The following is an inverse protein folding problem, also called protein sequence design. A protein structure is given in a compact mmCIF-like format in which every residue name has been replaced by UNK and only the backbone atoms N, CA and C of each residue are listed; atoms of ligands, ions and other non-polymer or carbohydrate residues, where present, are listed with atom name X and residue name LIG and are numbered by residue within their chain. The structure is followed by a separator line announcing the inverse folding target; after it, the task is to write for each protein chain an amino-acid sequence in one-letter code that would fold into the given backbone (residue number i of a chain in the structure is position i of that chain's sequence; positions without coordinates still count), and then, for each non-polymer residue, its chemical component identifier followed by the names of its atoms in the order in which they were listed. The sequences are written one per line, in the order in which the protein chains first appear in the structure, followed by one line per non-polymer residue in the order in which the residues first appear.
data_IF_899655430081
#
_entry.id   IF_899655430081
#
_cell.length_a   1.000
_cell.length_b   1.000
_cell.length_c   1.000
_cell.angle_alpha   90.00
_cell.angle_beta   90.00
_cell.angle_gamma   90.00
#
_symmetry.space_group_name_H-M   'P 1'
#
loop_
_entity.id
_entity.type
_entity.pdbx_description
1 polymer ?
#
# COMPACT_ATOMS: atom_id res chain seq x y z
N UNK A 1 15.01 42.79 59.75
CA UNK A 1 15.76 42.07 59.95
C UNK A 1 15.05 40.92 58.83
N UNK A 2 15.80 40.76 57.76
CA UNK A 2 15.99 39.39 56.78
C UNK A 2 14.47 38.41 56.58
N UNK A 3 13.78 38.62 55.39
CA UNK A 3 14.17 37.56 54.47
C UNK A 3 13.78 35.84 55.36
N UNK A 4 12.39 35.63 54.68
CA UNK A 4 12.95 34.53 53.29
C UNK A 4 11.11 34.41 52.47
N UNK A 5 11.45 34.60 50.90
CA UNK A 5 10.78 34.26 50.06
C UNK A 5 11.09 32.84 49.84
N UNK A 6 9.41 31.99 49.80
CA UNK A 6 9.30 30.79 49.39
C UNK A 6 7.85 31.06 48.58
N UNK A 7 7.82 31.15 47.10
CA UNK A 7 6.71 30.91 46.31
C UNK A 7 6.16 28.85 46.04
N UNK A 8 5.14 28.80 46.85
CA UNK A 8 4.86 27.24 46.25
C UNK A 8 3.35 27.54 45.67
N UNK A 9 3.37 27.15 44.32
CA UNK A 9 2.60 26.83 42.82
C UNK A 9 2.32 25.14 43.32
N UNK A 10 1.56 24.86 43.36
CA UNK A 10 1.02 23.49 43.71
C UNK A 10 0.19 23.64 42.27
N UNK A 11 0.61 22.65 41.47
CA UNK A 11 -0.23 22.04 40.12
C UNK A 11 -1.35 21.60 40.22
N UNK A 12 -2.14 21.97 39.79
CA UNK A 12 -3.53 21.35 39.79
C UNK A 12 -3.71 20.72 38.60
N UNK A 13 -3.24 19.31 38.60
CA UNK A 13 -3.48 18.00 37.69
C UNK A 13 -4.88 18.11 37.13
N UNK A 14 -4.82 18.70 35.62
CA UNK A 14 -6.05 18.63 35.14
C UNK A 14 -5.82 17.62 34.12
N UNK A 15 -6.53 16.21 34.11
CA UNK A 15 -6.37 15.24 33.80
C UNK A 15 -7.05 15.78 32.15
N UNK A 16 -6.36 15.54 30.74
CA UNK A 16 -6.32 15.36 30.16
C UNK A 16 -6.33 14.24 29.60
N UNK A 17 -7.30 13.53 29.67
CA UNK A 17 -7.09 12.03 29.47
C UNK A 17 -8.30 11.88 28.54
N UNK A 18 -7.28 12.18 27.06
CA UNK A 18 -8.20 11.87 25.82
C UNK A 18 -7.25 12.48 24.47
N UNK A 19 -6.62 11.44 24.36
CA UNK A 19 -6.45 11.19 23.08
C UNK A 19 -5.00 10.86 23.25
N UNK A 20 -4.40 8.97 23.39
CA UNK A 20 -3.36 8.33 22.91
C UNK A 20 -4.21 7.09 23.11
N UNK A 21 -4.71 6.06 22.13
CA UNK A 21 -5.31 4.63 22.44
C UNK A 21 -5.73 4.29 20.52
N UNK A 22 -4.28 4.21 20.33
CA UNK A 22 -4.12 2.77 19.12
C UNK A 22 -2.30 2.85 18.83
N UNK A 23 -2.31 2.12 19.39
CA UNK A 23 -1.08 1.38 19.85
C UNK A 23 -1.48 0.21 20.07
N UNK A 24 -2.67 -0.65 20.13
CA UNK A 24 -2.76 -1.91 19.92
C UNK A 24 -1.72 -2.86 19.09
N UNK A 25 -0.56 -3.78 19.26
CA UNK A 25 -0.20 -4.12 18.74
C UNK A 25 -0.62 -5.08 17.91
N UNK A 26 -0.30 -4.92 17.03
CA UNK A 26 -1.74 -6.10 15.40
C UNK A 26 -0.57 -7.38 15.25
N UNK A 27 -2.08 -8.12 16.21
CA UNK A 27 -1.30 -9.14 16.58
C UNK A 27 -1.93 -10.52 15.19
N UNK A 28 -0.96 -10.67 14.09
CA UNK A 28 -1.53 -12.04 12.87
C UNK A 28 -1.98 -13.23 13.48
N UNK A 29 -2.83 -13.90 13.14
CA UNK A 29 -2.93 -15.02 12.90
C UNK A 29 -1.54 -16.53 13.39
N UNK A 30 -1.55 -17.15 14.30
CA UNK A 30 -0.41 -17.82 14.13
C UNK A 30 -0.78 -19.31 13.42
N UNK A 31 -2.24 -19.43 13.34
CA UNK A 31 -3.08 -20.57 12.66
C UNK A 31 -2.02 -21.00 11.10
N UNK A 32 -1.48 -21.76 10.64
CA UNK A 32 -1.03 -22.24 9.68
C UNK A 32 -1.79 -22.10 8.43
N UNK A 33 -1.23 -21.17 7.73
CA UNK A 33 -1.63 -21.30 6.21
C UNK A 33 -1.41 -22.18 5.16
N UNK A 34 -2.23 -22.74 5.08
CA UNK A 34 -2.04 -24.33 4.45
C UNK A 34 -3.39 -23.36 2.74
N UNK A 35 -2.40 -23.03 1.71
CA UNK A 35 -3.15 -22.20 0.42
C UNK A 35 -3.94 -23.55 -0.21
N UNK A 36 -3.90 -24.74 -0.23
CA UNK A 36 -4.38 -25.98 -0.89
C UNK A 36 -5.73 -26.25 0.09
N UNK A 37 -5.77 -26.35 1.08
CA UNK A 37 -6.54 -26.60 2.07
C UNK A 37 -7.81 -25.41 1.72
N UNK A 38 -7.33 -24.40 2.02
CA UNK A 38 -8.43 -22.86 1.99
C UNK A 38 -9.32 -23.03 0.75
N UNK A 39 -8.45 -23.23 -0.48
CA UNK A 39 -8.75 -23.72 -1.62
C UNK A 39 -10.19 -24.45 -1.39
N UNK A 40 -9.50 -25.67 -1.24
CA UNK A 40 -10.99 -26.55 -0.76
C UNK A 40 -11.91 -26.08 -0.22
N UNK A 41 -11.63 -25.81 0.77
CA UNK A 41 -13.15 -25.23 1.85
C UNK A 41 -13.60 -24.25 0.92
N UNK A 42 -13.14 -23.36 0.27
CA UNK A 42 -13.61 -22.19 -0.19
C UNK A 42 -14.83 -23.08 -1.21
N UNK A 43 -13.88 -23.86 -2.50
CA UNK A 43 -14.74 -24.54 -3.25
C UNK A 43 -15.83 -25.60 -2.75
N UNK A 44 -15.73 -26.03 -1.48
CA UNK A 44 -16.78 -27.28 -0.80
C UNK A 44 -17.84 -26.30 -0.17
N UNK A 45 -17.78 -24.89 0.21
CA UNK A 45 -18.27 -23.91 0.63
C UNK A 45 -19.04 -23.16 -0.74
N UNK A 46 -19.18 -23.39 -1.80
CA UNK A 46 -19.78 -22.83 -3.10
C UNK A 46 -18.93 -21.73 -3.78
N UNK A 47 -17.92 -21.46 -3.17
CA UNK A 47 -16.93 -20.51 -3.41
C UNK A 47 -16.24 -20.69 -4.71
N UNK A 48 -15.25 -19.32 -5.39
CA UNK A 48 -15.12 -19.41 -6.49
C UNK A 48 -13.33 -19.03 -6.10
N UNK A 49 -12.26 -19.75 -6.84
CA UNK A 49 -10.97 -19.23 -6.43
C UNK A 49 -10.43 -18.82 -7.88
N UNK A 50 -10.01 -17.98 -7.80
CA UNK A 50 -9.28 -17.45 -9.29
C UNK A 50 -7.97 -17.51 -8.83
N UNK A 51 -7.45 -18.36 -9.76
CA UNK A 51 -6.03 -18.37 -9.56
C UNK A 51 -4.96 -17.34 -9.78
N UNK A 52 -5.26 -16.45 -11.18
CA UNK A 52 -4.65 -15.41 -11.21
C UNK A 52 -5.87 -14.07 -11.12
N UNK A 53 -5.35 -13.00 -10.92
CA UNK A 53 -5.76 -11.70 -10.89
C UNK A 53 -6.84 -11.39 -11.89
N UNK A 54 -5.97 -12.03 -13.52
CA UNK A 54 -6.83 -11.08 -14.59
C UNK A 54 -7.68 -12.30 -14.51
N UNK A 55 -7.89 -13.12 -14.14
CA UNK A 55 -9.21 -14.05 -14.04
C UNK A 55 -9.98 -13.62 -13.42
N UNK A 56 -10.40 -12.48 -12.71
CA UNK A 56 -11.09 -11.73 -12.18
C UNK A 56 -12.00 -10.41 -12.46
N UNK A 57 -13.42 -11.07 -12.93
CA UNK A 57 -14.12 -10.48 -13.84
C UNK A 57 -14.30 -8.66 -12.79
N UNK A 58 -14.17 -7.37 -13.43
CA UNK A 58 -14.14 -6.02 -13.05
C UNK A 58 -15.26 -6.11 -12.62
N UNK A 59 -16.64 -6.82 -12.84
CA UNK A 59 -17.65 -6.68 -12.42
C UNK A 59 -17.97 -6.90 -10.99
N UNK A 60 -17.23 -8.20 -10.63
CA UNK A 60 -17.21 -8.83 -9.32
C UNK A 60 -15.82 -8.43 -8.45
N UNK A 61 -15.06 -7.54 -8.59
CA UNK A 61 -13.97 -6.63 -7.81
C UNK A 61 -14.88 -6.76 -6.59
N UNK A 62 -15.84 -5.81 -6.04
CA UNK A 62 -16.81 -5.36 -5.12
C UNK A 62 -17.19 -6.39 -3.95
N UNK A 63 -17.71 -8.18 -4.73
CA UNK A 63 -17.54 -8.83 -3.76
C UNK A 63 -16.61 -9.88 -3.96
N UNK A 64 -15.66 -9.93 -4.88
CA UNK A 64 -14.20 -10.44 -4.20
C UNK A 64 -13.47 -10.37 -3.09
N UNK A 65 -12.81 -11.13 -2.72
CA UNK A 65 -11.99 -10.81 -1.21
C UNK A 65 -10.38 -11.50 -1.62
N UNK A 66 -9.55 -10.98 -1.45
CA UNK A 66 -7.94 -11.69 -1.46
C UNK A 66 -7.78 -12.22 0.19
N UNK A 67 -7.22 -13.68 -0.16
CA UNK A 67 -7.58 -14.52 1.33
C UNK A 67 -5.67 -14.23 1.40
N UNK A 68 -5.08 -13.90 2.70
CA UNK A 68 -3.94 -13.50 3.01
C UNK A 68 -3.57 -14.18 4.16
N UNK A 69 -2.47 -14.52 5.21
CA UNK A 69 -1.92 -14.71 6.00
C UNK A 69 -1.65 -13.19 6.79
N UNK A 70 -1.14 -12.12 6.17
CA UNK A 70 -0.68 -10.97 6.69
C UNK A 70 -0.95 -10.15 6.09
N UNK A 71 -0.79 -8.49 5.80
CA UNK A 71 -0.38 -7.72 4.85
C UNK A 71 1.28 -7.92 4.00
N UNK A 72 0.87 -8.24 2.82
CA UNK A 72 2.39 -8.27 1.86
C UNK A 72 2.44 -7.47 1.03
N UNK A 73 3.33 -7.54 0.29
CA UNK A 73 3.58 -6.30 -1.43
C UNK A 73 3.47 -7.32 -2.23
N UNK A 74 2.88 -8.63 -2.27
CA UNK A 74 3.00 -9.62 -3.15
C UNK A 74 1.91 -9.15 -4.88
N UNK A 75 2.03 -9.60 -5.82
CA UNK A 75 1.76 -8.67 -7.18
C UNK A 75 -0.02 -8.63 -7.06
N UNK A 76 -0.56 -10.25 -6.31
CA UNK A 76 -1.90 -10.10 -6.08
C UNK A 76 -2.35 -9.14 -5.24
N UNK A 77 -1.76 -8.63 -4.12
CA UNK A 77 -2.17 -7.44 -2.79
C UNK A 77 -2.16 -6.17 -3.40
N UNK A 78 -0.80 -5.50 -4.09
CA UNK A 78 -0.52 -4.79 -5.07
C UNK A 78 -2.16 -4.46 -5.97
N UNK A 79 -2.16 -5.70 -7.12
CA UNK A 79 -3.46 -5.41 -7.65
C UNK A 79 -4.40 -5.10 -7.15
N UNK A 80 -4.96 -6.02 -5.75
CA UNK A 80 -6.16 -6.25 -4.54
C UNK A 80 -6.16 -4.41 -4.39
N UNK A 81 -5.17 -4.16 -3.81
CA UNK A 81 -5.50 -2.39 -3.01
C UNK A 81 -5.22 -1.51 -4.46
N UNK A 82 -5.42 -1.58 -5.47
CA UNK A 82 -5.63 -0.80 -6.56
C UNK A 82 -6.82 -0.42 -7.00
N UNK A 83 -7.96 -1.87 -7.19
CA UNK A 83 -9.03 -2.06 -7.21
C UNK A 83 -10.25 -1.84 -6.35
N UNK A 84 -9.56 -1.84 -4.90
CA UNK A 84 -10.20 -1.81 -3.57
C UNK A 84 -10.76 -3.20 -3.22
N UNK A 85 -10.01 -4.41 -4.09
CA UNK A 85 -10.40 -6.16 -3.27
C UNK A 85 -9.86 -6.15 -2.33
N UNK A 86 -11.17 -6.45 -0.59
CA UNK A 86 -10.08 -6.13 0.47
C UNK A 86 -9.50 -7.73 0.89
N UNK A 87 -8.27 -7.52 1.60
CA UNK A 87 -7.62 -8.18 1.90
C UNK A 87 -8.27 -9.12 3.03
N UNK A 88 -8.65 -10.12 3.25
CA UNK A 88 -8.96 -10.48 4.67
C UNK A 88 -8.03 -11.70 5.05
N UNK A 89 -8.05 -11.60 6.23
CA UNK A 89 -7.28 -12.69 6.95
C UNK A 89 -7.39 -14.06 6.93
N UNK A 90 -6.81 -15.74 6.51
CA UNK A 90 -7.39 -16.85 6.13
C UNK A 90 -8.15 -17.64 7.43
N UNK A 91 -7.60 -17.18 9.06
CA UNK A 91 -8.96 -17.77 9.24
C UNK A 91 -10.22 -17.30 9.37
N UNK A 92 -10.85 -16.16 8.75
CA UNK A 92 -12.11 -16.17 8.28
C UNK A 92 -13.04 -17.16 7.63
N UNK A 93 -12.11 -17.80 6.54
CA UNK A 93 -12.65 -18.97 6.23
C UNK A 93 -12.10 -20.20 6.90
N UNK A 94 -11.48 -20.24 7.80
CA UNK A 94 -11.24 -21.64 8.49
C UNK A 94 -12.46 -21.56 9.76
N UNK A 95 -12.85 -19.92 10.17
CA UNK A 95 -14.25 -19.51 10.98
C UNK A 95 -15.44 -19.61 9.98
N UNK A 96 -15.35 -19.62 9.34
CA UNK A 96 -17.46 -19.99 8.35
C UNK A 96 -17.17 -21.24 8.30
N UNK A 97 -16.21 -22.06 7.85
CA UNK A 97 -16.45 -23.59 7.71
C UNK A 97 -16.32 -23.94 9.33
N UNK A 98 -16.10 -23.90 10.25
CA UNK A 98 -15.99 -23.94 11.66
C UNK A 98 -17.70 -24.08 12.46
N UNK A 99 -18.24 -22.63 11.91
CA UNK A 99 -19.68 -22.49 12.45
C UNK A 99 -20.33 -23.19 11.33
N UNK A 100 -20.02 -23.10 10.19
CA UNK A 100 -21.01 -23.65 8.87
C UNK A 100 -21.50 -22.62 8.88
N UNK A 101 -21.51 -21.27 8.80
CA UNK A 101 -22.05 -20.01 8.53
C UNK A 101 -21.01 -18.71 8.09
N UNK A 102 -21.34 -17.73 6.90
CA UNK A 102 -20.64 -16.87 6.72
C UNK A 102 -20.50 -15.86 7.96
N UNK A 103 -19.21 -16.04 8.50
CA UNK A 103 -19.05 -14.91 9.56
C UNK A 103 -18.65 -13.27 9.09
N UNK A 104 -18.87 -12.55 9.37
CA UNK A 104 -18.77 -11.30 9.20
C UNK A 104 -17.47 -10.88 8.74
N UNK A 105 -17.04 -10.51 7.53
CA UNK A 105 -15.84 -10.49 6.74
C UNK A 105 -14.92 -9.13 8.00
N UNK A 106 -15.51 -8.05 7.87
CA UNK A 106 -15.48 -6.95 8.23
C UNK A 106 -14.44 -6.88 9.34
N UNK A 107 -14.81 -7.94 10.32
CA UNK A 107 -14.04 -8.43 11.26
C UNK A 107 -12.56 -9.00 11.19
N UNK A 108 -12.11 -9.53 10.05
CA UNK A 108 -11.26 -10.21 9.57
C UNK A 108 -10.09 -9.30 8.61
N UNK A 109 -10.77 -8.25 8.49
CA UNK A 109 -10.46 -7.20 7.07
C UNK A 109 -8.37 -7.24 7.43
N UNK A 110 -7.61 -7.01 6.76
CA UNK A 110 -6.40 -6.79 6.69
C UNK A 110 -6.09 -5.40 6.27
N UNK A 111 -4.87 -5.00 7.38
CA UNK A 111 -4.14 -3.85 6.40
C UNK A 111 -4.15 -3.28 5.47
N UNK A 112 -4.29 -2.37 4.45
CA UNK A 112 -3.52 -2.24 3.34
C UNK A 112 -2.29 -1.96 3.57
N UNK A 113 -1.32 -2.69 4.34
CA UNK A 113 0.16 -2.52 4.27
C UNK A 113 0.63 -1.44 5.62
N UNK A 114 2.35 -1.62 5.58
CA UNK A 114 2.65 -1.06 6.55
C UNK A 114 3.27 0.32 5.71
N UNK A 115 2.54 1.34 6.42
CA UNK A 115 3.74 2.85 6.03
C UNK A 115 5.11 2.95 6.95
N UNK A 116 5.90 2.99 5.44
CA UNK A 116 6.93 3.41 6.31
C UNK A 116 7.46 4.82 7.04
N UNK A 117 6.37 5.69 6.27
CA UNK A 117 6.52 7.31 7.05
C UNK A 117 5.80 6.98 8.32
N UNK A 118 4.78 6.44 8.82
CA UNK A 118 4.02 6.29 9.96
C UNK A 118 4.63 5.48 10.85
N UNK A 119 5.27 4.79 10.09
CA UNK A 119 5.77 3.58 10.86
C UNK A 119 4.52 2.77 11.76
N UNK A 120 3.62 2.49 11.40
CA UNK A 120 2.24 1.89 11.18
C UNK A 120 1.72 1.35 10.08
N UNK A 121 0.64 0.09 10.29
CA UNK A 121 -0.12 -0.41 9.35
C UNK A 121 -1.41 0.59 9.22
N UNK A 122 -1.49 0.86 8.20
CA UNK A 122 -2.41 1.63 7.43
C UNK A 122 -3.98 0.94 7.10
N UNK A 123 -4.60 1.14 7.66
CA UNK A 123 -6.03 0.41 7.86
C UNK A 123 -6.63 0.59 6.23
N UNK A 124 -7.41 -0.60 5.99
CA UNK A 124 -7.91 -0.92 4.08
C UNK A 124 -8.91 0.26 4.04
N UNK A 125 -9.53 0.47 4.95
CA UNK A 125 -10.69 1.30 4.69
C UNK A 125 -10.21 2.35 5.63
N UNK A 126 -10.21 3.83 5.56
CA UNK A 126 -9.90 5.01 5.77
C UNK A 126 -11.26 5.11 6.86
N UNK A 127 -10.80 6.31 8.16
CA UNK A 127 -12.30 6.75 8.77
C UNK A 127 -12.72 7.24 8.28
N UNK A 128 -12.15 8.32 7.39
CA UNK A 128 -13.30 9.06 5.75
C UNK A 128 -14.22 8.15 5.07
N UNK A 129 -14.36 6.45 5.39
CA UNK A 129 -15.11 5.79 4.72
C UNK A 129 -14.20 5.21 3.27
N UNK A 130 -14.84 5.57 2.07
CA UNK A 130 -14.57 4.87 0.92
C UNK A 130 -13.01 4.72 0.52
N UNK A 131 -12.49 3.71 0.29
CA UNK A 131 -11.00 4.22 -0.45
C UNK A 131 -10.72 4.68 -1.26
N UNK A 132 -9.68 5.46 -1.91
CA UNK A 132 -9.48 6.67 -3.26
C UNK A 132 -9.02 5.26 -3.39
N UNK A 133 -9.55 4.79 -4.93
CA UNK A 133 -8.43 3.78 -5.86
C UNK A 133 -8.08 5.00 -6.43
N UNK A 134 -8.33 6.10 -7.09
CA UNK A 134 -7.70 6.99 -8.28
C UNK A 134 -6.96 7.65 -7.85
N UNK A 135 -6.05 7.58 -6.61
CA UNK A 135 -5.10 8.79 -6.38
C UNK A 135 -4.28 9.32 -7.16
N UNK A 136 -3.76 8.81 -8.30
CA UNK A 136 -3.19 9.16 -9.27
C UNK A 136 -3.89 10.07 -10.43
N UNK A 137 -4.71 10.26 -10.33
CA UNK A 137 -6.02 11.07 -11.19
C UNK A 137 -5.18 12.19 -11.55
N UNK A 138 -5.51 12.76 -13.52
CA UNK A 138 -4.61 13.98 -13.75
C UNK A 138 -3.02 13.84 -13.64
N UNK A 139 -2.36 12.74 -13.05
CA UNK A 139 -1.27 13.11 -13.00
C UNK A 139 -0.46 12.34 -14.23
N UNK A 140 0.95 12.65 -14.52
CA UNK A 140 1.56 11.80 -15.46
C UNK A 140 2.91 11.15 -14.36
N UNK A 141 2.65 9.74 -14.91
CA UNK A 141 3.97 8.90 -14.08
C UNK A 141 4.86 8.33 -15.43
N UNK A 142 6.23 8.41 -15.37
CA UNK A 142 7.18 7.89 -16.46
C UNK A 142 7.79 6.96 -15.45
N UNK A 143 7.95 5.66 -16.36
CA UNK A 143 8.81 4.64 -16.35
C UNK A 143 10.14 4.60 -16.87
N UNK A 144 11.28 3.79 -16.74
CA UNK A 144 12.41 2.97 -17.24
C UNK A 144 12.60 2.25 -16.47
N UNK A 145 13.37 1.19 -17.39
CA UNK A 145 13.41 -0.28 -16.94
C UNK A 145 13.02 -1.25 -18.16
N UNK A 146 12.98 -2.37 -17.68
CA UNK A 146 12.27 -4.01 -18.37
C UNK A 146 10.93 -3.46 -19.06
N UNK A 147 11.00 -3.80 -20.32
CA UNK A 147 9.43 -3.47 -20.76
C UNK A 147 8.34 -4.79 -20.61
N UNK A 148 9.14 -6.06 -20.33
CA UNK A 148 8.05 -6.94 -20.51
C UNK A 148 7.47 -7.27 -19.11
N UNK A 149 8.01 -6.91 -18.02
CA UNK A 149 8.26 -7.85 -16.77
C UNK A 149 7.75 -6.07 -16.02
N UNK A 150 8.81 -5.57 -15.77
CA UNK A 150 8.86 -4.35 -14.73
C UNK A 150 7.48 -3.15 -15.19
N UNK A 151 8.01 -2.38 -16.41
CA UNK A 151 7.34 -1.23 -17.39
C UNK A 151 5.36 -1.69 -16.89
N UNK A 152 5.46 -3.11 -18.00
CA UNK A 152 4.02 -3.65 -18.32
C UNK A 152 3.17 -3.89 -16.77
N UNK A 153 3.40 -4.34 -15.64
CA UNK A 153 3.08 -4.53 -14.59
C UNK A 153 2.73 -3.09 -13.72
N UNK A 154 3.60 -2.26 -13.80
CA UNK A 154 3.66 -1.02 -13.01
C UNK A 154 3.02 0.13 -13.78
N UNK A 155 3.06 0.05 -15.10
CA UNK A 155 1.82 0.79 -15.84
C UNK A 155 0.25 0.59 -15.80
N UNK A 156 0.07 -0.52 -15.74
CA UNK A 156 -0.98 -1.39 -15.24
C UNK A 156 -1.52 -0.85 -13.84
N UNK A 157 -0.40 -1.01 -13.14
CA UNK A 157 -0.80 -0.63 -11.56
C UNK A 157 -1.22 1.05 -11.82
N UNK A 158 -0.38 1.80 -12.83
CA UNK A 158 -1.12 3.60 -12.12
C UNK A 158 -1.61 3.45 -12.99
N UNK A 159 -1.46 3.12 -14.10
CA UNK A 159 -3.14 3.46 -14.92
C UNK A 159 -4.78 2.74 -14.24
N UNK A 160 -4.44 1.80 -13.61
CA UNK A 160 -5.77 1.53 -12.47
C UNK A 160 -5.86 2.35 -11.59
N UNK A 161 -4.74 3.17 -11.25
CA UNK A 161 -4.88 4.10 -10.60
C UNK A 161 -5.07 5.60 -10.40
N UNK A 162 -5.67 5.64 -12.15
CA UNK A 162 -5.91 7.04 -12.35
C UNK A 162 -4.87 7.87 -12.97
N UNK A 163 -4.11 7.10 -13.11
CA UNK A 163 -2.65 7.80 -13.98
C UNK A 163 -2.27 8.06 -14.86
N UNK A 164 -1.76 9.15 -15.74
CA UNK A 164 -1.33 8.84 -17.30
C UNK A 164 -0.06 8.61 -17.11
N UNK A 165 0.51 7.43 -17.79
CA UNK A 165 2.14 6.90 -17.82
C UNK A 165 2.66 6.98 -19.60
N UNK A 166 3.59 6.96 -19.09
CA UNK A 166 4.94 7.23 -20.43
C UNK A 166 5.83 6.36 -20.28
N UNK A 167 6.54 5.36 -21.14
CA UNK A 167 7.81 5.01 -20.77
C UNK A 167 8.64 5.94 -21.49
N UNK A 168 9.90 5.98 -20.81
CA UNK A 168 11.19 6.82 -21.30
C UNK A 168 12.30 6.63 -21.52
N UNK A 169 13.02 6.34 -22.71
CA UNK A 169 14.27 5.61 -22.95
C UNK A 169 14.78 7.15 -23.56
N UNK A 170 16.30 6.44 -24.02
CA UNK A 170 17.23 7.44 -24.59
C UNK A 170 16.71 8.32 -25.98
N UNK A 171 15.95 7.72 -26.51
CA UNK A 171 15.29 8.33 -27.81
C UNK A 171 13.90 9.04 -27.66
N UNK A 172 13.32 9.24 -26.22
CA UNK A 172 12.56 10.00 -26.26
C UNK A 172 12.29 10.43 -25.03
N UNK A 173 13.57 10.90 -24.58
CA UNK A 173 13.87 11.90 -23.35
C UNK A 173 12.87 13.09 -22.64
N UNK A 174 11.58 13.46 -23.47
CA UNK A 174 10.71 14.13 -23.00
C UNK A 174 10.10 13.76 -21.56
N UNK A 175 10.12 14.57 -20.58
CA UNK A 175 9.78 14.53 -19.13
C UNK A 175 9.08 15.45 -18.83
N UNK A 176 8.46 16.37 -19.23
CA UNK A 176 8.01 18.18 -19.06
C UNK A 176 6.63 17.44 -18.14
N UNK A 177 6.62 18.07 -16.91
CA UNK A 177 5.02 18.01 -16.39
C UNK A 177 5.14 16.47 -15.46
N UNK A 178 5.78 15.60 -15.52
CA UNK A 178 5.90 14.51 -14.64
C UNK A 178 5.92 14.27 -13.05
N UNK A 179 5.00 13.84 -12.73
CA UNK A 179 4.94 13.75 -11.01
C UNK A 179 6.49 13.31 -10.82
N UNK A 180 6.98 12.16 -11.55
CA UNK A 180 7.87 11.46 -10.75
C UNK A 180 8.39 10.24 -12.10
N UNK A 181 10.01 9.99 -12.11
CA UNK A 181 10.01 8.97 -13.03
C UNK A 181 10.69 7.54 -12.21
N UNK A 182 9.97 6.73 -12.05
CA UNK A 182 9.91 5.34 -11.38
C UNK A 182 10.71 4.25 -12.38
N UNK A 183 11.79 4.03 -11.91
CA UNK A 183 12.79 3.10 -12.28
C UNK A 183 13.61 2.62 -11.27
N UNK A 184 14.50 1.47 -11.93
CA UNK A 184 15.35 0.66 -10.89
C UNK A 184 16.90 1.41 -10.64
N UNK A 185 17.49 0.72 -10.82
CA UNK A 185 19.56 1.08 -10.36
C UNK A 185 19.93 0.59 -11.65
N UNK A 186 19.44 -0.08 -12.77
CA UNK A 186 19.70 -0.01 -14.17
C UNK A 186 20.08 1.38 -14.65
N UNK A 187 19.00 2.71 -14.28
CA UNK A 187 18.64 3.52 -14.70
C UNK A 187 19.73 3.78 -15.27
N UNK A 188 20.00 4.29 -17.10
CA UNK A 188 21.14 5.19 -17.94
C UNK A 188 20.96 6.38 -17.01
N UNK A 189 22.62 6.72 -17.06
CA UNK A 189 23.07 8.18 -17.01
C UNK A 189 22.27 9.46 -17.36
N UNK A 190 22.35 9.15 -19.32
CA UNK A 190 21.68 9.94 -19.89
C UNK A 190 20.29 10.46 -19.31
N UNK A 191 19.13 9.12 -19.04
CA UNK A 191 18.18 9.69 -18.68
C UNK A 191 18.02 10.34 -16.91
N UNK A 192 18.84 9.52 -16.11
CA UNK A 192 19.08 10.51 -15.04
C UNK A 192 19.65 11.56 -15.05
N UNK A 193 20.24 11.86 -15.57
CA UNK A 193 20.51 13.75 -15.82
C UNK A 193 19.54 14.36 -16.55
N UNK A 194 18.73 13.98 -17.69
CA UNK A 194 17.70 14.64 -18.18
C UNK A 194 16.90 14.97 -17.00
N UNK A 195 16.28 13.87 -16.00
CA UNK A 195 15.47 14.34 -14.66
C UNK A 195 16.03 14.89 -14.36
N UNK A 196 17.28 15.29 -13.72
CA UNK A 196 17.96 16.28 -12.69
C UNK A 196 17.29 17.47 -13.09
N UNK A 197 18.06 17.95 -14.82
CA UNK A 197 17.75 18.98 -15.55
C UNK A 197 16.32 19.75 -15.24
N UNK A 198 15.18 18.59 -15.90
CA UNK A 198 13.91 18.95 -15.66
C UNK A 198 13.32 19.22 -14.41
N UNK A 199 14.24 18.69 -13.32
CA UNK A 199 14.06 18.71 -11.57
C UNK A 199 12.67 17.46 -11.50
N UNK A 200 13.00 16.38 -12.23
CA UNK A 200 11.88 15.29 -12.14
C UNK A 200 12.48 14.67 -11.00
N UNK A 201 11.94 13.54 -10.47
CA UNK A 201 12.18 13.30 -9.11
C UNK A 201 12.47 11.68 -9.47
N UNK A 202 13.41 11.07 -9.70
CA UNK A 202 13.43 9.73 -9.92
C UNK A 202 13.42 9.05 -8.15
N UNK A 203 12.18 7.78 -8.78
CA UNK A 203 11.89 6.73 -7.32
C UNK A 203 12.36 5.57 -8.12
N UNK A 204 11.98 4.57 -6.99
CA UNK A 204 11.52 3.17 -6.87
C UNK A 204 10.40 3.01 -6.29
N UNK A 205 9.74 1.52 -7.34
CA UNK A 205 8.09 1.14 -7.16
C UNK A 205 8.01 1.00 -5.45
N UNK A 206 8.70 1.10 -4.66
CA UNK A 206 8.43 1.73 -3.00
C UNK A 206 7.58 2.73 -3.02
N UNK A 207 7.91 3.98 -4.05
CA UNK A 207 6.89 5.20 -3.74
C UNK A 207 5.47 4.81 -4.02
N UNK A 208 5.72 4.27 -5.40
CA UNK A 208 4.03 3.85 -5.59
C UNK A 208 3.31 3.09 -4.64
N UNK A 209 3.98 1.60 -3.99
CA UNK A 209 3.74 0.71 -2.98
C UNK A 209 3.04 1.89 -2.14
N UNK A 210 3.66 2.62 -1.44
CA UNK A 210 3.68 3.28 -0.45
C UNK A 210 2.23 4.30 -0.78
N UNK A 211 1.85 5.14 -1.58
CA UNK A 211 0.82 5.55 -2.35
C UNK A 211 -0.22 4.66 -2.29
N UNK A 212 0.14 3.59 -2.66
CA UNK A 212 -1.28 2.81 -2.83
C UNK A 212 -1.28 2.51 -1.27
N UNK A 213 -0.30 2.19 -0.07
CA UNK A 213 -0.81 1.68 1.09
C UNK A 213 -1.53 2.79 1.75
N UNK A 214 -1.55 4.22 1.12
CA UNK A 214 -1.79 5.43 1.87
C UNK A 214 -3.27 5.84 1.75
N UNK A 215 -3.13 5.47 0.32
CA UNK A 215 -4.92 5.89 -0.72
C UNK A 215 -3.99 7.39 -0.61
N UNK A 216 -2.81 8.05 -0.96
CA UNK A 216 -3.05 9.05 -1.33
C UNK A 216 -1.45 9.13 -2.18
N UNK A 217 -1.66 10.48 -2.40
CA UNK A 217 0.19 10.65 -2.90
C UNK A 217 0.89 10.96 -2.00
N UNK A 218 2.38 10.30 -1.85
CA UNK A 218 3.21 11.09 -1.22
C UNK A 218 3.94 11.57 -1.78
N UNK A 219 5.24 12.91 -1.22
CA UNK A 219 6.02 13.23 -1.88
C UNK A 219 7.25 12.64 -2.53
N UNK A 220 7.42 12.77 -3.77
CA UNK A 220 8.50 11.86 -4.34
C UNK A 220 9.29 11.46 -3.74
N UNK A 221 10.24 12.65 -2.71
CA UNK A 221 11.29 12.98 -2.19
C UNK A 221 11.41 13.30 -0.45
N UNK A 222 10.05 12.48 -0.09
CA UNK A 222 9.75 12.42 1.13
C UNK A 222 10.36 11.20 1.83
N UNK A 223 10.97 10.10 1.49
CA UNK A 223 11.66 8.84 2.44
C UNK A 223 12.69 8.69 1.50
N UNK A 224 14.10 7.95 2.11
CA UNK A 224 14.85 8.09 2.00
C UNK A 224 14.90 6.67 0.76
N UNK A 225 14.02 5.31 1.40
CA UNK A 225 13.73 4.13 0.56
C UNK A 225 12.41 4.12 -0.63
N UNK A 226 12.25 5.80 -0.87
CA UNK A 226 11.42 6.42 -2.26
C UNK A 226 12.73 5.94 -3.09
N UNK A 227 14.21 6.64 -3.10
CA UNK A 227 14.88 6.55 -4.10
C UNK A 227 15.28 5.41 -5.02
N UNK A 228 15.21 5.43 -6.25
CA UNK A 228 15.54 4.23 -6.85
C UNK A 228 17.09 3.48 -6.36
N UNK A 229 17.68 4.64 -6.08
CA UNK A 229 19.34 4.49 -5.63
C UNK A 229 19.30 3.81 -4.28
N UNK A 230 18.01 3.62 -3.17
CA UNK A 230 18.13 3.17 -1.87
C UNK A 230 18.37 1.60 -1.72
N UNK A 231 19.33 1.54 -1.26
CA UNK A 231 20.01 0.06 -0.71
C UNK A 231 19.49 -0.09 0.57
N UNK A 232 19.62 -1.51 1.04
CA UNK A 232 19.53 -1.37 2.40
C UNK A 232 20.80 -1.53 3.35
N UNK A 233 20.73 -0.44 4.72
CA UNK A 233 22.38 -0.70 5.25
C UNK A 233 22.72 -1.63 5.64
N UNK A 234 23.81 -2.57 5.70
CA UNK A 234 24.18 -3.42 5.97
C UNK A 234 24.49 -3.54 7.75
#
# INVERSE_FOLDING_TARGET
MESRHYSSEEDGETSSAAAATDCEELVFSDRPFNKERLREQLEAGGGIVYSHFDDVPKNKYSVCKLIAPRPCVTTKYIQSLVVDIRALSHPWVIMCCSKNELVDPDSYVLPAGFSIQKERYVNWVPHTGKRNTTIFKDKLILFNGDPEIFIKFWDRICTLAGANTRTVNEEELNMTGALALVTDWECPHEIQNKANQENIPLVSTTWIIQCLIEGKILPPTSHDKFSFMYTEPE
#
